data_IF_565509235803
#
_entry.id   IF_565509235803
#
_cell.length_a   1.000
_cell.length_b   1.000
_cell.length_c   1.000
_cell.angle_alpha   90.00
_cell.angle_beta   90.00
_cell.angle_gamma   90.00
#
_symmetry.space_group_name_H-M   'P 1'
#
loop_
_entity.id
_entity.type
_entity.pdbx_description
1 polymer ?
#
# COMPACT_ATOMS: atom_id res chain seq x y z
N UNK A 1 11.97 -41.82 -0.79
CA UNK A 1 12.20 -40.37 0.14
C UNK A 1 13.05 -39.51 -0.66
N UNK A 2 13.06 -38.14 -1.71
CA UNK A 2 13.66 -37.65 -2.20
C UNK A 2 13.37 -36.10 -1.15
N UNK A 3 14.33 -35.64 -0.58
CA UNK A 3 14.78 -34.56 0.17
C UNK A 3 14.74 -33.18 -0.37
N UNK A 4 13.72 -32.44 -1.36
CA UNK A 4 13.27 -31.54 -1.84
C UNK A 4 14.05 -30.55 -0.54
N UNK A 5 15.43 -30.13 -0.85
CA UNK A 5 15.43 -28.99 -0.40
C UNK A 5 15.35 -27.49 -1.06
N UNK A 6 14.70 -26.63 -0.29
CA UNK A 6 14.26 -25.46 -0.91
C UNK A 6 15.76 -24.72 -1.51
N UNK A 7 15.27 -24.34 -3.41
CA UNK A 7 16.40 -23.60 -4.17
C UNK A 7 16.46 -22.34 -3.14
N UNK A 8 17.78 -22.19 -2.72
CA UNK A 8 18.20 -21.22 -2.05
C UNK A 8 17.16 -19.48 -2.64
N UNK A 9 16.98 -19.07 -2.12
CA UNK A 9 16.28 -17.98 -2.83
C UNK A 9 17.27 -16.81 -3.01
N UNK A 10 18.11 -16.27 -4.04
CA UNK A 10 19.21 -15.70 -4.55
C UNK A 10 18.54 -14.07 -4.45
N UNK A 11 19.40 -13.64 -3.80
CA UNK A 11 19.02 -12.09 -4.35
C UNK A 11 19.40 -11.73 -5.16
N UNK A 12 18.68 -10.68 -6.27
CA UNK A 12 18.64 -10.34 -7.88
C UNK A 12 18.81 -9.11 -7.36
N UNK A 13 19.37 -7.92 -9.07
CA UNK A 13 18.88 -7.04 -9.22
C UNK A 13 18.06 -6.38 -10.62
N UNK A 14 17.45 -5.52 -10.47
CA UNK A 14 16.90 -5.41 -11.83
C UNK A 14 16.64 -3.72 -12.30
N UNK A 15 16.41 -3.25 -13.47
CA UNK A 15 16.84 -1.89 -13.68
C UNK A 15 15.09 -1.76 -14.45
N UNK A 16 14.63 -1.03 -13.89
CA UNK A 16 13.34 -0.25 -14.32
C UNK A 16 13.83 1.22 -14.97
N UNK A 17 13.89 1.50 -16.08
CA UNK A 17 13.52 2.49 -17.16
C UNK A 17 12.35 3.30 -17.29
N UNK A 18 12.39 4.69 -16.73
CA UNK A 18 11.14 5.96 -17.46
C UNK A 18 11.60 6.47 -17.87
N UNK A 19 11.21 6.55 -19.06
CA UNK A 19 11.48 7.48 -19.89
C UNK A 19 11.51 9.22 -20.11
N UNK A 20 10.02 9.65 -19.57
CA UNK A 20 9.46 10.20 -19.28
C UNK A 20 9.95 10.72 -17.99
N UNK A 21 10.82 12.41 -18.13
CA UNK A 21 10.93 13.05 -16.58
C UNK A 21 9.89 13.64 -16.07
N UNK A 22 8.58 13.96 -16.41
CA UNK A 22 7.58 14.45 -16.03
C UNK A 22 7.22 13.17 -14.81
N UNK A 23 6.95 12.33 -15.62
CA UNK A 23 6.10 11.43 -14.87
C UNK A 23 7.17 10.95 -13.66
N UNK A 24 8.48 10.19 -14.23
CA UNK A 24 9.51 9.51 -13.21
C UNK A 24 9.98 10.63 -12.21
N UNK A 25 9.74 12.34 -12.12
CA UNK A 25 9.81 12.89 -10.72
C UNK A 25 8.50 12.73 -9.82
N UNK A 26 7.06 12.48 -10.44
CA UNK A 26 5.90 12.31 -9.98
C UNK A 26 5.94 11.05 -9.55
N UNK A 27 6.41 9.92 -10.29
CA UNK A 27 6.55 8.81 -9.77
C UNK A 27 7.22 8.69 -8.22
N UNK A 28 8.78 9.12 -8.35
CA UNK A 28 9.89 9.07 -6.97
C UNK A 28 8.90 10.02 -5.78
N UNK A 29 8.01 10.87 -6.09
CA UNK A 29 7.77 12.01 -4.96
C UNK A 29 8.29 12.68 -4.74
N UNK A 30 8.23 13.68 -3.63
CA UNK A 30 9.17 14.54 -2.96
C UNK A 30 10.32 14.32 -2.08
N UNK A 31 11.30 14.26 -2.80
CA UNK A 31 12.50 13.98 -1.74
C UNK A 31 12.65 12.35 -1.73
N UNK A 32 12.18 12.01 -2.56
CA UNK A 32 12.03 10.25 -3.06
C UNK A 32 11.05 9.41 -2.00
N UNK A 33 9.82 10.16 -1.11
CA UNK A 33 9.57 9.47 -0.21
C UNK A 33 8.33 8.85 -1.07
N UNK A 34 7.68 8.24 -2.25
CA UNK A 34 7.53 7.08 -2.47
C UNK A 34 8.05 5.66 -2.85
N UNK A 35 9.62 5.92 -3.37
CA UNK A 35 10.18 5.16 -3.18
C UNK A 35 10.68 4.70 -1.66
N UNK A 36 11.01 5.57 -1.10
CA UNK A 36 11.33 4.76 0.76
C UNK A 36 9.76 4.17 0.83
N UNK A 37 8.76 4.64 0.55
CA UNK A 37 7.97 4.07 1.14
C UNK A 37 7.65 2.76 0.51
N UNK A 38 7.91 2.44 -0.63
CA UNK A 38 8.06 0.92 -1.63
C UNK A 38 8.87 0.37 -0.78
N UNK A 39 10.47 0.22 -0.36
CA UNK A 39 11.38 0.01 0.34
C UNK A 39 11.00 -0.60 1.59
N UNK A 40 10.39 0.69 2.39
CA UNK A 40 9.66 -0.18 3.91
C UNK A 40 8.71 -0.70 3.76
N UNK A 41 7.47 -0.90 2.48
CA UNK A 41 6.75 -1.79 2.66
C UNK A 41 7.26 -3.38 2.00
N UNK A 42 7.34 -3.64 1.17
CA UNK A 42 7.98 -4.69 -0.01
C UNK A 42 9.37 -4.95 0.84
N UNK A 43 10.50 -4.44 1.12
CA UNK A 43 11.37 -4.85 2.09
C UNK A 43 12.41 -4.88 0.47
N UNK A 44 12.18 -4.63 -1.07
CA UNK A 44 13.67 -4.34 -1.46
C UNK A 44 14.12 -3.01 -1.16
N UNK A 45 15.07 -2.96 -1.94
CA UNK A 45 15.88 -1.41 -1.95
C UNK A 45 16.24 -1.11 -3.46
N UNK A 46 15.52 0.53 -3.40
CA UNK A 46 15.84 0.82 -4.57
C UNK A 46 16.97 2.35 -4.30
N UNK A 47 17.04 1.64 -5.77
CA UNK A 47 18.37 3.04 -6.20
C UNK A 47 18.10 3.71 -7.28
N UNK A 48 18.06 5.46 -7.06
CA UNK A 48 18.07 6.29 -8.30
C UNK A 48 19.34 6.55 -9.18
N UNK A 49 19.48 5.99 -10.57
CA UNK A 49 20.18 6.66 -11.70
C UNK A 49 19.89 7.51 -12.25
N UNK A 50 19.72 8.55 -12.52
CA UNK A 50 19.27 9.10 -13.86
C UNK A 50 17.96 9.22 -13.77
N UNK A 51 17.15 8.52 -14.58
CA UNK A 51 15.78 8.43 -15.25
C UNK A 51 15.59 6.64 -15.05
N UNK A 52 16.31 5.94 -14.20
CA UNK A 52 16.78 4.75 -14.12
C UNK A 52 16.54 4.00 -12.62
N UNK A 53 15.81 3.34 -12.22
CA UNK A 53 15.24 2.69 -10.99
C UNK A 53 15.99 1.11 -10.87
N UNK A 54 17.14 1.09 -9.82
CA UNK A 54 17.68 0.04 -10.12
C UNK A 54 16.62 -0.73 -8.82
N UNK A 55 16.34 -1.54 -8.91
CA UNK A 55 16.01 -2.88 -7.74
C UNK A 55 16.71 -4.07 -7.27
N UNK A 56 16.85 -3.91 -5.93
CA UNK A 56 17.56 -5.39 -5.37
C UNK A 56 16.80 -5.57 -3.91
N UNK A 57 16.74 -7.03 -4.23
CA UNK A 57 15.89 -7.73 -3.30
C UNK A 57 15.80 -9.34 -3.29
N UNK A 58 14.72 -10.05 -3.06
CA UNK A 58 14.26 -11.33 -3.46
C UNK A 58 13.31 -10.99 -4.60
N UNK A 59 13.54 -12.41 -5.47
CA UNK A 59 12.91 -12.59 -6.68
C UNK A 59 11.57 -11.45 -6.77
N UNK A 60 10.68 -12.13 -5.64
CA UNK A 60 9.17 -11.66 -5.52
C UNK A 60 8.63 -10.27 -4.78
N UNK A 61 9.96 -9.63 -4.02
CA UNK A 61 9.95 -8.05 -3.76
C UNK A 61 10.20 -7.33 -5.07
N UNK A 62 11.53 -7.69 -5.78
CA UNK A 62 11.66 -7.46 -7.12
C UNK A 62 10.60 -7.49 -8.05
N UNK A 63 9.66 -8.36 -8.44
CA UNK A 63 8.90 -8.69 -8.77
C UNK A 63 7.26 -7.53 -9.30
N UNK A 64 7.10 -7.43 -7.42
CA UNK A 64 6.38 -6.59 -6.80
C UNK A 64 6.53 -5.26 -7.09
N UNK A 65 7.66 -4.89 -6.60
CA UNK A 65 8.19 -3.64 -6.51
C UNK A 65 8.25 -2.85 -8.64
N UNK A 66 8.71 -3.72 -9.21
CA UNK A 66 8.45 -3.94 -10.85
C UNK A 66 7.25 -3.22 -11.34
N UNK A 67 6.02 -3.86 -10.79
CA UNK A 67 5.10 -4.33 -11.10
C UNK A 67 3.87 -2.80 -10.52
N UNK A 68 4.36 -2.54 -9.04
CA UNK A 68 4.07 -1.37 -8.77
C UNK A 68 4.37 0.11 -9.36
N UNK A 69 5.82 -0.44 -9.21
CA UNK A 69 6.16 0.78 -10.47
C UNK A 69 5.80 1.49 -11.61
N UNK A 70 5.52 0.51 -12.59
CA UNK A 70 5.43 0.37 -13.76
C UNK A 70 4.15 0.53 -14.00
N UNK A 71 2.71 0.12 -13.16
CA UNK A 71 1.32 0.66 -12.97
C UNK A 71 1.29 2.22 -12.25
N UNK A 72 1.93 2.37 -11.07
CA UNK A 72 1.75 3.70 -10.74
C UNK A 72 2.56 4.66 -11.94
N UNK A 73 3.63 4.52 -12.75
CA UNK A 73 4.04 5.04 -13.61
C UNK A 73 2.86 5.47 -14.75
N UNK A 74 2.03 4.31 -15.08
CA UNK A 74 1.07 4.64 -16.42
C UNK A 74 0.02 5.36 -15.88
N UNK A 75 -0.02 5.39 -14.21
CA UNK A 75 -1.23 6.54 -13.67
C UNK A 75 -0.60 7.61 -14.11
N UNK A 76 0.25 8.42 -13.52
CA UNK A 76 0.72 9.72 -13.62
C UNK A 76 0.72 10.21 -15.03
N UNK A 77 1.20 9.22 -15.75
CA UNK A 77 1.26 9.32 -17.86
C UNK A 77 -0.69 9.85 -17.90
N UNK A 78 -1.24 9.06 -17.15
CA UNK A 78 -2.79 9.79 -17.67
C UNK A 78 -2.97 10.73 -16.24
N UNK A 79 -2.26 11.45 -15.60
CA UNK A 79 -2.40 12.69 -15.30
C UNK A 79 -2.84 12.77 -13.75
N UNK A 80 -3.04 11.16 -13.97
CA UNK A 80 -3.71 11.16 -12.27
C UNK A 80 -2.62 11.44 -10.88
N UNK A 81 -2.80 12.69 -9.99
CA UNK A 81 -1.92 12.79 -9.15
C UNK A 81 -1.90 11.45 -7.78
N UNK A 82 -0.74 11.09 -7.81
CA UNK A 82 -0.04 9.87 -6.99
C UNK A 82 0.33 10.72 -6.18
N UNK A 83 -0.02 10.36 -4.96
CA UNK A 83 0.07 10.78 -3.53
C UNK A 83 0.74 9.26 -2.79
N UNK A 84 1.24 9.12 -1.37
CA UNK A 84 1.97 8.58 -0.48
C UNK A 84 0.97 7.36 -0.24
N UNK A 85 -0.67 7.98 0.15
CA UNK A 85 -1.09 6.68 0.60
C UNK A 85 -1.66 5.96 -1.00
N UNK A 86 -1.20 6.34 -1.59
CA UNK A 86 -2.20 5.52 -3.06
C UNK A 86 -0.57 4.97 -3.53
N UNK A 87 0.12 4.89 -3.23
CA UNK A 87 1.83 4.02 -3.12
C UNK A 87 1.59 2.94 -2.53
N UNK A 88 1.21 3.30 -0.65
CA UNK A 88 0.75 2.29 -0.11
C UNK A 88 -0.39 1.47 -0.75
N UNK A 89 -1.34 1.62 -0.93
CA UNK A 89 -2.73 1.03 -1.05
C UNK A 89 -2.66 0.06 -2.97
N UNK A 90 -1.59 0.65 -3.66
CA UNK A 90 -1.00 0.02 -4.90
C UNK A 90 -0.52 -1.19 -4.15
N UNK A 91 0.81 -0.85 -3.23
CA UNK A 91 1.41 -2.14 -2.96
C UNK A 91 0.46 -3.28 -2.41
N UNK A 92 -0.56 -2.65 -1.35
CA UNK A 92 -1.44 -3.91 -0.64
C UNK A 92 -2.64 -4.55 -1.64
N UNK A 93 -2.79 -3.70 -3.08
CA UNK A 93 -3.42 -4.28 -3.98
C UNK A 93 -2.34 -5.07 -4.53
N UNK A 94 -1.62 -5.11 -5.32
CA UNK A 94 -0.73 -6.04 -6.00
C UNK A 94 -0.19 -7.15 -5.44
N UNK A 95 0.00 -6.79 -3.78
CA UNK A 95 0.41 -8.06 -2.92
C UNK A 95 -0.15 -8.99 -2.78
N UNK A 96 -1.81 -8.70 -2.79
CA UNK A 96 -3.15 -9.80 -2.79
C UNK A 96 -2.91 -10.42 -4.27
N UNK A 97 -2.83 -9.47 -5.01
CA UNK A 97 -3.75 -10.45 -6.49
C UNK A 97 -2.79 -9.27 -7.61
N UNK A 98 -1.48 -9.73 -8.08
CA UNK A 98 -0.31 -9.30 -9.14
C UNK A 98 -0.87 -8.91 -10.07
N UNK A 99 -2.44 -9.73 -10.92
CA UNK A 99 -2.81 -9.22 -12.25
C UNK A 99 -3.90 -8.41 -12.05
N UNK A 100 -3.83 -7.88 -10.86
CA UNK A 100 -4.95 -6.56 -10.51
C UNK A 100 -4.77 -5.05 -11.57
N UNK A 101 -5.42 -4.74 -12.51
CA UNK A 101 -5.35 -3.07 -13.17
C UNK A 101 -5.30 -2.21 -12.13
N UNK A 102 -4.52 -1.55 -11.68
CA UNK A 102 -4.39 -0.53 -10.61
C UNK A 102 -5.21 0.87 -12.13
N UNK A 103 -5.10 1.15 -12.75
CA UNK A 103 -5.92 1.91 -13.45
C UNK A 103 -7.61 1.63 -13.42
N UNK A 104 -7.68 0.80 -13.56
CA UNK A 104 -9.19 0.11 -13.68
C UNK A 104 -9.68 0.65 -12.00
N UNK A 105 -9.12 0.24 -10.70
CA UNK A 105 -9.14 0.30 -9.57
C UNK A 105 -9.04 1.73 -8.77
N UNK A 106 -7.86 2.59 -9.30
CA UNK A 106 -8.11 3.48 -9.15
C UNK A 106 -9.12 4.82 -9.77
N UNK A 107 -9.42 4.57 -11.08
CA UNK A 107 -10.37 5.45 -12.00
C UNK A 107 -11.51 4.68 -11.45
N UNK A 108 -11.99 3.86 -10.83
CA UNK A 108 -13.30 3.00 -10.29
C UNK A 108 -13.39 3.57 -8.39
N UNK A 109 -12.29 3.67 -8.28
CA UNK A 109 -12.19 3.76 -6.73
C UNK A 109 -12.70 5.26 -6.35
N UNK A 110 -12.36 6.54 -7.65
CA UNK A 110 -13.00 7.78 -7.35
C UNK A 110 -14.28 7.72 -6.76
N UNK A 111 -15.09 6.64 -7.60
CA UNK A 111 -16.78 5.92 -7.25
C UNK A 111 -16.88 5.00 -5.87
N UNK A 112 -15.77 4.60 -5.59
CA UNK A 112 -16.05 3.38 -4.38
C UNK A 112 -15.11 3.98 -3.06
N UNK A 113 -14.20 4.62 -3.12
CA UNK A 113 -12.60 4.82 -2.14
C UNK A 113 -13.44 5.86 -1.19
N UNK A 114 -14.61 6.52 -1.59
CA UNK A 114 -15.24 7.46 -0.51
C UNK A 114 -15.91 7.06 0.17
N UNK A 115 -16.28 5.62 0.57
CA UNK A 115 -16.71 4.57 1.42
C UNK A 115 -16.06 3.43 1.87
N UNK A 116 -15.64 3.10 2.55
CA UNK A 116 -15.08 2.25 3.45
C UNK A 116 -13.61 1.50 3.83
N UNK A 117 -12.94 2.07 4.56
CA UNK A 117 -11.93 1.70 5.61
C UNK A 117 -12.45 0.76 6.88
N UNK A 118 -12.01 -0.25 6.60
CA UNK A 118 -12.16 -1.62 7.57
C UNK A 118 -11.20 -1.30 8.50
N UNK A 119 -12.07 -0.89 9.74
CA UNK A 119 -11.95 -0.76 10.92
C UNK A 119 -11.82 -2.34 12.08
N UNK A 120 -10.90 -2.74 12.70
CA UNK A 120 -10.89 -3.25 13.16
C UNK A 120 -10.69 -3.11 14.74
N UNK A 121 -11.33 -3.70 16.11
CA UNK A 121 -10.75 -3.36 17.49
C UNK A 121 -9.19 -4.01 17.23
N UNK A 122 -8.45 -2.87 18.11
CA UNK A 122 -6.78 -3.06 18.56
C UNK A 122 -6.57 -3.72 19.64
N UNK A 123 -7.64 -3.75 20.69
CA UNK A 123 -7.56 -4.25 21.91
C UNK A 123 -8.95 -4.77 22.46
N UNK A 124 -9.22 -5.85 23.68
CA UNK A 124 -10.06 -6.40 23.88
C UNK A 124 -11.27 -5.27 24.46
N UNK A 125 -10.94 -4.28 25.22
CA UNK A 125 -12.17 -3.01 25.06
C UNK A 125 -12.14 -2.51 24.29
N UNK A 126 -11.39 -2.17 23.21
CA UNK A 126 -12.47 -1.98 22.06
C UNK A 126 -13.43 -2.69 21.13
N UNK A 127 -12.96 -3.83 21.07
CA UNK A 127 -14.05 -4.85 21.06
C UNK A 127 -15.23 -4.81 22.06
N UNK A 128 -14.98 -5.02 23.23
CA UNK A 128 -16.56 -4.64 24.20
C UNK A 128 -17.13 -3.36 23.99
N UNK A 129 -16.33 -2.40 23.30
CA UNK A 129 -16.81 -1.42 23.13
C UNK A 129 -18.15 -1.16 22.06
N UNK A 130 -17.47 -1.92 20.25
CA UNK A 130 -17.70 -2.06 19.45
C UNK A 130 -19.12 -2.60 20.06
N UNK A 131 -19.10 -3.92 20.70
CA UNK A 131 -19.86 -4.81 20.78
C UNK A 131 -21.33 -4.93 21.74
N UNK A 132 -21.03 -3.31 22.36
CA UNK A 132 -22.08 -2.75 23.30
C UNK A 132 -22.83 -1.74 22.15
N UNK A 133 -22.13 -0.88 21.43
CA UNK A 133 -22.62 0.06 20.04
C UNK A 133 -23.74 -1.10 19.40
N UNK A 134 -23.76 -2.38 19.37
CA UNK A 134 -24.17 -3.12 18.34
C UNK A 134 -25.54 -3.92 19.11
N UNK A 135 -25.34 -3.79 20.23
CA UNK A 135 -26.31 -4.47 21.22
C UNK A 135 -27.37 -3.06 22.39
N UNK A 136 -26.77 -1.89 22.34
CA UNK A 136 -27.63 -1.53 23.13
C UNK A 136 -27.64 -0.06 22.80
N UNK A 137 -28.83 0.34 22.49
CA UNK A 137 -29.55 2.15 22.27
C UNK A 137 -28.27 2.99 22.28
N UNK A 138 -27.86 3.10 23.68
CA UNK A 138 -26.93 3.96 24.17
C UNK A 138 -25.71 3.71 25.02
N UNK A 139 -24.72 4.06 24.78
CA UNK A 139 -23.19 3.24 25.62
C UNK A 139 -22.04 4.18 25.59
N UNK A 140 -21.56 4.31 27.09
CA UNK A 140 -20.39 5.57 27.24
C UNK A 140 -19.30 4.96 26.82
N UNK A 141 -18.58 5.61 26.35
CA UNK A 141 -17.13 4.79 25.78
C UNK A 141 -16.23 5.99 26.93
N UNK A 142 -16.03 5.04 28.34
CA UNK A 142 -14.78 5.74 29.01
C UNK A 142 -13.37 4.92 28.65
N UNK A 143 -12.69 5.92 28.66
CA UNK A 143 -11.14 5.40 28.85
C UNK A 143 -10.52 6.82 28.23
N UNK A 144 -9.00 6.40 28.45
CA UNK A 144 -7.84 7.87 28.27
C UNK A 144 -7.85 8.44 27.00
N UNK A 145 -7.45 9.62 27.19
CA UNK A 145 -7.57 10.11 26.06
C UNK A 145 -6.46 9.59 24.76
N UNK A 146 -6.83 9.23 23.11
CA UNK A 146 -6.34 8.94 22.26
C UNK A 146 -6.22 7.27 22.07
N UNK A 147 -7.58 6.52 22.90
CA UNK A 147 -7.93 5.30 22.75
C UNK A 147 -8.60 4.72 21.61
N UNK A 148 -9.25 6.24 20.89
CA UNK A 148 -10.08 5.79 19.27
C UNK A 148 -11.60 5.64 20.33
N UNK A 149 -12.25 5.66 20.81
CA UNK A 149 -13.35 5.60 21.39
C UNK A 149 -14.60 6.64 20.40
N UNK A 150 -14.13 7.92 19.72
CA UNK A 150 -14.66 8.59 19.35
C UNK A 150 -15.03 7.88 17.25
N UNK A 151 -13.55 7.56 17.09
CA UNK A 151 -13.55 7.35 16.19
C UNK A 151 -14.02 5.97 15.88
N UNK A 152 -14.19 4.98 16.90
CA UNK A 152 -15.00 3.84 16.86
C UNK A 152 -16.13 4.32 16.28
N UNK A 153 -16.86 4.26 17.83
CA UNK A 153 -17.90 4.92 17.42
C UNK A 153 -18.66 5.96 16.39
N UNK A 154 -18.20 6.85 15.53
CA UNK A 154 -18.14 7.49 14.89
C UNK A 154 -18.27 6.31 13.06
N UNK A 155 -17.34 5.32 13.09
CA UNK A 155 -17.08 4.18 12.06
C UNK A 155 -18.67 3.13 12.05
N UNK A 156 -18.87 3.48 13.43
CA UNK A 156 -19.95 2.06 13.51
C UNK A 156 -21.66 2.77 13.52
N UNK A 157 -21.60 3.89 13.41
CA UNK A 157 -22.77 4.56 12.70
C UNK A 157 -23.46 4.90 11.55
#
# INVERSE_FOLDING_TARGET
MKSILPKKAGMASKKVAISDQEVFRHLCGEHNAHLKLMEDRIGVTLHVRGNVIILQGYIWEIDLAENVLTQLAELVKSKYPVYPSDVDYAIRILSNDPEMDLKKVFKDEILISSKKKLITPKSINQKRYIDGIRRYDIVFGIGPAGTGKTYLAMAMA
#
